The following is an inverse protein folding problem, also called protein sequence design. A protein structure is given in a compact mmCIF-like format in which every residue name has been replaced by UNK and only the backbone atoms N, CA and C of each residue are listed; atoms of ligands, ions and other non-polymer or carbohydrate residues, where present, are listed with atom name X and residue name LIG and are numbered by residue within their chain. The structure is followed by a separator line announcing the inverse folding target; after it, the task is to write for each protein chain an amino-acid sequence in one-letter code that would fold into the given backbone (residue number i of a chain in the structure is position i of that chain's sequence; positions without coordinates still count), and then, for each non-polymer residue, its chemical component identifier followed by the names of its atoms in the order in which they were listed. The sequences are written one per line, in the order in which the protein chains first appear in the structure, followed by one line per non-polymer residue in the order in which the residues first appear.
data_IF_518275562418
#
_entry.id   IF_518275562418
#
_cell.length_a   1.000
_cell.length_b   1.000
_cell.length_c   1.000
_cell.angle_alpha   90.00
_cell.angle_beta   90.00
_cell.angle_gamma   90.00
#
_symmetry.space_group_name_H-M   'P 1'
#
loop_
_entity.id
_entity.type
_entity.pdbx_description
1 polymer ?
#
# COMPACT_ATOMS: atom_id res chain seq x y z
N UNK A 1 37.49 -19.28 12.91
CA UNK A 1 35.98 -17.55 12.83
C UNK A 1 35.44 -18.07 14.14
N UNK A 2 35.78 -17.11 14.62
CA UNK A 2 34.58 -16.89 15.87
C UNK A 2 32.88 -16.22 15.04
N UNK A 3 32.55 -16.73 15.60
CA UNK A 3 30.96 -16.39 15.05
C UNK A 3 30.29 -15.38 16.00
N UNK A 4 30.79 -14.73 16.73
CA UNK A 4 30.04 -14.11 17.90
C UNK A 4 30.92 -12.55 18.50
N UNK A 5 30.17 -11.73 18.66
CA UNK A 5 31.25 -10.66 19.16
C UNK A 5 30.33 -10.51 20.45
N UNK A 6 30.80 -10.16 21.83
CA UNK A 6 30.61 -9.48 23.23
C UNK A 6 30.40 -7.85 23.16
N UNK A 7 29.38 -7.39 23.65
CA UNK A 7 29.01 -6.36 23.35
C UNK A 7 28.68 -5.77 24.75
N UNK A 8 28.75 -4.42 25.49
CA UNK A 8 28.23 -3.95 26.82
C UNK A 8 26.81 -3.96 27.14
N UNK A 9 26.64 -4.36 28.19
CA UNK A 9 25.53 -4.34 28.67
C UNK A 9 24.73 -2.58 29.05
N UNK A 10 23.69 -2.26 28.17
CA UNK A 10 23.11 -0.87 28.54
C UNK A 10 21.85 -0.78 28.84
N UNK A 11 20.95 -0.01 29.36
CA UNK A 11 19.82 0.29 29.57
C UNK A 11 19.10 1.30 28.49
N UNK A 12 18.67 1.10 27.51
CA UNK A 12 17.94 1.47 26.67
C UNK A 12 16.83 2.36 27.40
N UNK A 13 16.49 3.73 27.07
CA UNK A 13 15.16 4.20 27.25
C UNK A 13 13.92 4.00 26.13
N UNK A 14 13.29 3.25 26.43
CA UNK A 14 11.66 3.15 25.84
C UNK A 14 11.15 4.30 25.27
N UNK A 15 11.10 4.51 23.84
CA UNK A 15 10.78 5.56 23.41
C UNK A 15 9.28 6.26 22.94
N UNK A 16 8.64 4.74 23.05
CA UNK A 16 6.97 4.80 22.83
C UNK A 16 6.27 2.90 23.34
N UNK A 17 4.96 2.58 23.36
CA UNK A 17 4.32 1.54 23.83
C UNK A 17 2.93 1.64 22.88
N UNK A 18 2.90 0.25 22.23
CA UNK A 18 2.05 0.53 21.20
C UNK A 18 1.43 -0.87 21.31
N UNK A 19 0.01 -0.91 20.79
CA UNK A 19 -0.42 -2.63 20.54
C UNK A 19 0.27 -2.85 19.48
N UNK A 20 0.07 -2.40 18.22
CA UNK A 20 0.51 -2.36 16.73
C UNK A 20 1.57 -1.77 16.63
N UNK A 21 2.91 -2.22 16.30
CA UNK A 21 3.72 -1.24 15.85
C UNK A 21 3.88 -1.94 13.87
N UNK A 22 3.75 -1.07 13.08
CA UNK A 22 4.16 -0.74 11.37
C UNK A 22 5.54 -0.35 11.14
N UNK A 23 6.75 -1.29 10.57
CA UNK A 23 8.07 -0.88 10.05
C UNK A 23 8.04 -0.90 8.68
N UNK A 24 7.48 0.58 7.97
CA UNK A 24 7.84 0.97 6.58
C UNK A 24 6.23 0.95 6.39
N UNK A 25 6.26 2.67 5.54
CA UNK A 25 5.15 2.89 4.79
C UNK A 25 5.26 2.73 3.65
N UNK A 26 5.53 1.93 2.90
CA UNK A 26 5.26 0.86 1.75
C UNK A 26 3.31 1.04 1.20
N UNK A 27 2.94 0.74 0.37
CA UNK A 27 1.34 0.38 -0.01
C UNK A 27 0.93 -0.46 0.99
N UNK A 28 1.92 -1.65 1.66
CA UNK A 28 0.89 -2.82 2.17
C UNK A 28 1.45 -2.30 3.69
N UNK A 29 2.22 -1.45 4.09
CA UNK A 29 2.39 -1.15 5.52
C UNK A 29 1.32 -0.24 5.94
N UNK A 30 1.28 1.14 5.25
CA UNK A 30 0.26 2.07 5.00
C UNK A 30 -1.33 1.31 5.07
N UNK A 31 -1.55 0.20 4.30
CA UNK A 31 -2.37 -0.44 4.55
C UNK A 31 -2.87 -1.06 5.76
N UNK A 32 -1.57 -1.77 6.28
CA UNK A 32 -2.07 -2.44 7.37
C UNK A 32 -1.72 -1.18 8.73
N UNK A 33 -1.23 -0.39 8.74
CA UNK A 33 -1.56 0.36 9.88
C UNK A 33 -3.18 1.13 9.43
N UNK A 34 -3.30 1.23 8.43
CA UNK A 34 -4.84 1.97 8.73
C UNK A 34 -5.95 0.65 8.79
N UNK A 35 -5.63 -0.22 8.73
CA UNK A 35 -6.16 -1.50 8.78
C UNK A 35 -6.50 -1.56 10.45
N UNK A 36 -5.51 -1.98 11.22
CA UNK A 36 -5.01 -1.99 12.18
C UNK A 36 -5.56 -0.79 13.34
N UNK A 37 -5.21 0.27 12.94
CA UNK A 37 -5.74 1.79 13.92
C UNK A 37 -7.47 1.13 13.02
N UNK A 38 -8.18 0.65 12.61
CA UNK A 38 -9.57 1.01 12.39
C UNK A 38 -10.16 -0.14 12.97
N UNK A 39 -9.26 -1.07 13.32
CA UNK A 39 -9.84 -2.43 14.31
C UNK A 39 -9.39 -1.76 15.91
N UNK A 40 -9.48 -0.38 16.28
CA UNK A 40 -9.31 0.18 17.35
C UNK A 40 -8.20 -0.17 18.02
N UNK A 41 -6.98 -0.48 17.09
CA UNK A 41 -5.25 -1.22 18.16
C UNK A 41 -4.88 0.64 18.48
N UNK A 42 -4.24 0.72 19.37
CA UNK A 42 -3.14 1.26 19.54
C UNK A 42 -1.80 1.33 18.65
N UNK A 43 -1.91 2.12 17.57
CA UNK A 43 -0.57 1.89 16.05
C UNK A 43 -0.03 2.88 15.97
N UNK A 44 0.87 2.22 15.82
CA UNK A 44 2.61 3.51 15.13
C UNK A 44 2.79 2.87 14.24
N UNK A 45 2.96 4.09 12.94
CA UNK A 45 3.59 3.32 11.65
C UNK A 45 5.13 4.17 11.99
N UNK A 46 5.70 3.75 11.68
CA UNK A 46 7.21 4.49 11.56
C UNK A 46 7.95 3.90 10.24
N UNK A 47 8.23 5.14 9.03
CA UNK A 47 9.16 5.03 7.88
C UNK A 47 9.84 5.98 8.23
N UNK A 48 11.38 5.41 7.46
CA UNK A 48 12.20 5.64 6.95
C UNK A 48 12.58 7.37 6.74
N UNK A 49 11.66 7.39 5.17
CA UNK A 49 11.54 8.53 4.49
C UNK A 49 10.40 9.87 4.64
N UNK A 50 10.87 10.61 4.24
CA UNK A 50 9.75 12.13 4.15
C UNK A 50 8.07 11.48 3.32
N UNK A 51 7.64 10.51 3.16
CA UNK A 51 6.45 9.83 2.68
C UNK A 51 6.33 8.40 2.44
N UNK A 52 4.88 8.34 2.46
CA UNK A 52 4.29 7.48 2.62
C UNK A 52 4.27 6.20 1.05
N UNK A 53 3.75 5.47 0.89
CA UNK A 53 3.20 4.70 -0.27
C UNK A 53 4.38 3.93 -0.88
N UNK A 54 5.81 4.09 -0.34
CA UNK A 54 7.43 2.67 -1.20
C UNK A 54 7.33 3.37 -2.23
N UNK A 55 7.32 2.18 -2.86
CA UNK A 55 7.88 2.34 -4.48
C UNK A 55 7.19 3.26 -5.03
N UNK A 56 5.91 2.79 -4.88
CA UNK A 56 4.78 3.49 -5.47
C UNK A 56 4.65 4.72 -5.57
N UNK A 57 5.09 5.61 -4.36
CA UNK A 57 5.16 7.29 -4.51
C UNK A 57 6.63 7.63 -4.17
N UNK A 58 7.72 6.97 -3.83
CA UNK A 58 9.22 7.42 -4.12
C UNK A 58 9.82 6.96 -4.80
N UNK A 59 9.61 6.23 -5.69
CA UNK A 59 9.88 5.60 -7.01
C UNK A 59 9.12 5.98 -8.07
N UNK A 60 8.06 6.43 -8.01
CA UNK A 60 7.27 7.16 -9.03
C UNK A 60 6.56 5.94 -9.55
N UNK A 61 6.34 5.37 -9.42
CA UNK A 61 5.69 3.89 -10.18
C UNK A 61 4.11 4.76 -10.49
N UNK A 62 3.93 5.29 -11.16
CA UNK A 62 2.28 5.97 -11.60
C UNK A 62 1.39 4.45 -11.96
N UNK A 63 1.65 3.20 -12.23
CA UNK A 63 0.76 2.39 -12.56
C UNK A 63 0.66 1.33 -11.55
N UNK A 64 -0.47 1.26 -10.92
CA UNK A 64 -1.09 -0.10 -10.29
C UNK A 64 -1.28 -1.18 -11.38
N UNK A 65 -0.26 -1.98 -11.27
CA UNK A 65 -0.35 -3.16 -11.56
C UNK A 65 -1.45 -4.51 -10.96
N UNK A 66 -1.97 -5.11 -11.95
CA UNK A 66 -2.65 -6.63 -11.69
C UNK A 66 -3.55 -6.19 -10.40
N UNK A 67 -4.62 -5.01 -10.25
CA UNK A 67 -5.78 -4.72 -10.03
C UNK A 67 -7.19 -5.54 -10.42
N UNK A 68 -6.88 -6.13 -11.22
CA UNK A 68 -7.72 -6.95 -12.18
C UNK A 68 -7.12 -8.45 -12.43
N UNK A 69 -7.39 -9.65 -12.86
CA UNK A 69 -7.34 -10.64 -13.16
C UNK A 69 -6.72 -10.60 -14.78
N UNK A 70 -6.21 -9.36 -14.84
CA UNK A 70 -5.95 -9.15 -16.85
C UNK A 70 -7.17 -9.06 -17.64
N UNK A 71 -7.99 -9.76 -17.18
CA UNK A 71 -9.83 -10.16 -17.24
C UNK A 71 -10.88 -8.77 -17.52
N UNK A 72 -10.06 -7.64 -17.02
CA UNK A 72 -11.08 -7.07 -16.90
C UNK A 72 -11.54 -7.16 -15.60
N UNK A 73 -11.64 -8.58 -14.81
CA UNK A 73 -12.19 -8.64 -13.42
C UNK A 73 -11.72 -8.28 -12.30
N UNK A 74 -11.89 -7.02 -11.06
CA UNK A 74 -11.74 -6.29 -10.46
C UNK A 74 -11.22 -7.75 -9.15
N UNK A 75 -9.76 -7.79 -8.91
CA UNK A 75 -9.39 -8.86 -8.07
C UNK A 75 -8.79 -7.91 -6.77
N UNK A 76 -8.37 -6.84 -6.85
CA UNK A 76 -7.89 -5.93 -5.83
C UNK A 76 -8.86 -4.81 -5.45
N UNK A 77 -9.46 -5.03 -3.69
CA UNK A 77 -10.48 -3.95 -3.54
C UNK A 77 -10.18 -3.63 -1.72
N UNK A 78 -11.29 -3.08 -1.03
CA UNK A 78 -11.02 -2.42 -0.11
C UNK A 78 -10.01 -1.51 -0.12
N UNK A 79 -8.79 -1.54 1.11
CA UNK A 79 -8.11 0.31 1.01
C UNK A 79 -7.71 0.48 -0.04
N UNK A 80 -7.03 -0.44 -1.21
CA UNK A 80 -6.50 0.02 -2.60
C UNK A 80 -7.95 0.82 -3.10
N UNK A 81 -9.27 0.07 -3.21
CA UNK A 81 -9.93 1.11 -3.81
C UNK A 81 -10.06 2.02 -3.33
N UNK A 82 -10.56 2.61 -1.89
CA UNK A 82 -10.95 3.25 -1.16
C UNK A 82 -9.70 4.49 -1.06
N UNK A 83 -8.83 4.27 -1.79
CA UNK A 83 -7.51 5.12 -1.84
C UNK A 83 -8.28 5.63 -3.79
N UNK A 84 -7.90 4.76 -4.24
CA UNK A 84 -8.39 5.22 -5.63
C UNK A 84 -9.13 5.98 -6.00
N UNK A 85 -10.60 5.51 -5.16
CA UNK A 85 -11.64 6.86 -5.33
C UNK A 85 -11.57 7.94 -4.71
N UNK A 86 -10.58 8.07 -3.25
CA UNK A 86 -10.25 9.59 -2.69
C UNK A 86 -9.35 10.40 -3.97
N UNK A 87 -8.88 9.71 -4.65
CA UNK A 87 -7.84 10.03 -5.54
C UNK A 87 -8.95 10.51 -6.62
N UNK A 88 -9.30 9.65 -7.15
CA UNK A 88 -10.18 10.18 -8.15
C UNK A 88 -11.32 11.32 -7.95
N UNK A 89 -11.95 11.65 -6.78
CA UNK A 89 -12.70 12.67 -6.15
C UNK A 89 -11.78 13.87 -6.34
N UNK A 90 -10.44 13.35 -6.43
CA UNK A 90 -9.63 14.84 -6.18
C UNK A 90 -8.73 14.93 -8.07
N UNK A 91 -9.40 14.35 -9.11
CA UNK A 91 -8.95 14.36 -10.43
C UNK A 91 -7.52 13.91 -10.21
N UNK A 92 -7.29 13.50 -9.09
CA UNK A 92 -5.82 12.73 -9.72
C UNK A 92 -5.68 11.14 -9.37
N UNK A 93 -6.12 10.64 -10.26
CA UNK A 93 -6.41 9.43 -10.43
C UNK A 93 -6.59 9.21 -12.09
N UNK A 94 -6.26 8.62 -12.61
CA UNK A 94 -6.07 8.29 -14.27
C UNK A 94 -6.63 6.91 -14.47
N UNK A 95 -7.65 6.37 -14.91
CA UNK A 95 -8.37 5.64 -15.61
C UNK A 95 -7.91 4.80 -17.04
N UNK A 96 -7.65 3.60 -17.50
CA UNK A 96 -7.69 3.70 -18.64
C UNK A 96 -9.23 3.61 -19.70
N UNK A 97 -9.17 4.09 -20.58
CA UNK A 97 -10.68 4.15 -21.54
C UNK A 97 -11.10 3.01 -21.73
N UNK A 98 -12.44 2.61 -21.64
CA UNK A 98 -12.70 1.52 -21.79
C UNK A 98 -12.51 0.77 -23.05
N UNK A 99 -12.19 1.28 -24.06
CA UNK A 99 -11.60 0.95 -25.56
C UNK A 99 -9.89 0.62 -25.68
N UNK A 100 -8.80 1.27 -23.94
CA UNK A 100 -7.69 0.60 -24.13
C UNK A 100 -7.97 -0.55 -22.91
N UNK A 101 -8.53 -0.84 -22.19
CA UNK A 101 -8.80 -1.74 -21.31
C UNK A 101 -9.00 -3.32 -22.39
N UNK A 102 -7.63 -3.90 -22.54
CA UNK A 102 -7.88 -5.02 -23.26
C UNK A 102 -7.92 -5.04 -24.70
N UNK A 103 -7.49 -3.72 -25.29
CA UNK A 103 -7.40 -3.74 -26.98
C UNK A 103 -7.04 -4.70 -27.25
N UNK A 104 -5.94 -5.62 -26.83
CA UNK A 104 -5.92 -6.56 -27.55
C UNK A 104 -5.97 -8.49 -26.76
N UNK A 105 -6.71 -9.08 -27.54
CA UNK A 105 -6.86 -10.01 -27.37
C UNK A 105 -7.69 -10.86 -26.17
N UNK A 106 -8.81 -10.80 -26.40
CA UNK A 106 -10.19 -12.18 -25.20
C UNK A 106 -10.53 -11.55 -23.89
N UNK A 107 -11.08 -10.48 -23.53
CA UNK A 107 -11.38 -10.15 -22.74
C UNK A 107 -12.71 -9.36 -22.20
N UNK A 108 -13.67 -9.60 -21.70
CA UNK A 108 -15.06 -9.00 -21.86
C UNK A 108 -15.71 -8.17 -20.86
N UNK A 109 -16.56 -6.57 -21.36
CA UNK A 109 -16.31 -5.49 -20.89
C UNK A 109 -17.08 -5.03 -19.83
N UNK A 110 -16.67 -6.10 -18.77
CA UNK A 110 -17.20 -5.63 -17.41
C UNK A 110 -16.56 -4.53 -16.64
N UNK A 111 -16.16 -3.78 -16.97
CA UNK A 111 -14.90 -2.85 -16.14
C UNK A 111 -16.02 -1.43 -16.01
N UNK A 112 -16.79 -0.89 -17.04
CA UNK A 112 -17.59 0.49 -17.02
C UNK A 112 -18.75 0.88 -16.53
N UNK A 113 -19.04 -0.19 -15.05
CA UNK A 113 -19.88 0.57 -14.61
C UNK A 113 -20.30 -0.51 -12.98
N UNK A 114 -19.26 0.35 -12.35
CA UNK A 114 -19.35 0.19 -10.60
C UNK A 114 -18.70 1.14 -10.45
#
# INVERSE_FOLDING_TARGET
MTDYLDEAARRTRVHAMTEVLVVGGGTAGTAAAIAAARAGAQTMLVERYGTLGGIATGGLVILLLTLDDGAGRQMVRGLCQEITDRLAARGAALFPSAGECGSDHTIPRSCASS
#
